data_IF_426228943444
#
_entry.id   IF_426228943444
#
_cell.length_a   1.000
_cell.length_b   1.000
_cell.length_c   1.000
_cell.angle_alpha   90.00
_cell.angle_beta   90.00
_cell.angle_gamma   90.00
#
_symmetry.space_group_name_H-M   'P 1'
#
loop_
_entity.id
_entity.type
_entity.pdbx_description
1 polymer ?
#
# COMPACT_ATOMS: atom_id res chain seq x y z
N UNK A 1 -8.99 23.28 4.27
CA UNK A 1 -10.06 21.93 3.92
C UNK A 1 -9.84 21.78 3.18
N UNK A 2 -9.34 20.16 2.42
CA UNK A 2 -10.04 19.70 1.34
C UNK A 2 -11.43 19.23 0.77
N UNK A 3 -11.76 19.10 -0.43
CA UNK A 3 -12.91 18.38 -0.99
C UNK A 3 -12.99 17.27 0.15
N UNK A 4 -14.26 17.08 0.34
CA UNK A 4 -14.48 15.38 1.28
C UNK A 4 -14.35 14.38 -0.19
N UNK A 5 -13.65 13.07 0.39
CA UNK A 5 -13.44 12.69 -0.78
C UNK A 5 -14.61 11.38 -0.20
N UNK A 6 -15.62 10.96 -1.28
CA UNK A 6 -16.77 9.89 -0.91
C UNK A 6 -16.38 8.41 -0.81
N UNK A 7 -16.67 7.80 -0.41
CA UNK A 7 -16.64 6.07 0.25
C UNK A 7 -17.14 5.80 1.03
N UNK A 8 -16.51 4.61 1.09
CA UNK A 8 -17.40 3.68 2.48
C UNK A 8 -16.53 3.37 3.66
N UNK A 9 -17.07 3.33 5.02
CA UNK A 9 -16.40 2.89 5.82
C UNK A 9 -16.51 1.42 6.39
N UNK A 10 -15.83 0.94 6.52
CA UNK A 10 -16.50 -0.97 6.89
C UNK A 10 -15.26 -0.82 8.14
N UNK A 11 -16.20 -1.39 8.78
CA UNK A 11 -15.34 -1.99 10.46
C UNK A 11 -15.17 -3.29 10.09
N UNK A 12 -14.01 -3.81 10.45
CA UNK A 12 -12.94 -5.23 10.30
C UNK A 12 -13.21 -5.55 12.14
N UNK A 13 -13.80 -6.89 12.02
CA UNK A 13 -13.49 -7.54 13.57
C UNK A 13 -12.75 -8.96 13.16
N UNK A 14 -12.49 -9.65 14.48
CA UNK A 14 -13.11 -8.87 15.73
C UNK A 14 -12.03 -7.74 16.65
N UNK A 15 -10.72 -7.95 15.71
CA UNK A 15 -10.11 -6.33 16.60
C UNK A 15 -10.79 -5.38 15.25
N UNK A 16 -11.56 -3.92 16.30
CA UNK A 16 -12.08 -3.24 15.40
C UNK A 16 -10.30 -2.29 14.63
N UNK A 17 -10.44 -3.02 13.34
CA UNK A 17 -9.86 -2.26 12.41
C UNK A 17 -10.34 -1.00 11.81
N UNK A 18 -10.38 -0.35 10.65
CA UNK A 18 -11.10 0.25 9.56
C UNK A 18 -10.45 0.33 8.48
N UNK A 19 -11.43 0.22 7.48
CA UNK A 19 -11.24 0.31 6.01
C UNK A 19 -11.89 0.98 5.30
N UNK A 20 -11.36 1.98 4.84
CA UNK A 20 -11.98 2.96 3.97
C UNK A 20 -12.17 2.51 2.03
N UNK A 21 -13.07 2.44 1.67
CA UNK A 21 -13.51 1.70 0.57
C UNK A 21 -13.29 3.25 0.03
N UNK A 22 -12.89 3.95 -1.24
CA UNK A 22 -12.72 4.64 -2.26
C UNK A 22 -14.09 4.61 -3.34
N UNK A 23 -14.63 5.49 -3.79
CA UNK A 23 -15.73 5.54 -4.47
C UNK A 23 -17.50 5.45 -4.37
N UNK A 24 -18.43 5.04 -4.94
CA UNK A 24 -19.48 4.30 -4.81
C UNK A 24 -19.45 3.03 -4.47
N UNK A 25 -20.60 2.95 -3.72
CA UNK A 25 -21.02 1.30 -3.35
C UNK A 25 -21.01 0.21 -4.55
N UNK A 26 -20.54 -0.63 -4.16
CA UNK A 26 -20.42 -2.35 -5.56
C UNK A 26 -20.58 -3.25 -5.07
N UNK A 27 -20.82 -4.07 -6.30
CA UNK A 27 -21.03 -5.38 -5.50
C UNK A 27 -20.00 -5.73 -5.40
N UNK A 28 -20.53 -6.98 -4.18
CA UNK A 28 -19.21 -7.57 -3.02
C UNK A 28 -18.66 -8.42 -4.09
N UNK A 29 -19.15 -8.70 -5.32
CA UNK A 29 -18.49 -9.90 -6.38
C UNK A 29 -17.30 -9.09 -6.87
N UNK A 30 -17.31 -7.61 -6.62
CA UNK A 30 -16.07 -6.93 -7.87
C UNK A 30 -14.71 -7.80 -6.90
N UNK A 31 -13.62 -7.67 -7.12
CA UNK A 31 -12.27 -8.08 -6.75
C UNK A 31 -11.97 -6.97 -6.21
N UNK A 32 -11.41 -6.91 -4.69
CA UNK A 32 -10.54 -5.79 -4.01
C UNK A 32 -9.63 -5.78 -3.63
N UNK A 33 -8.84 -4.60 -4.08
CA UNK A 33 -7.50 -4.15 -3.53
C UNK A 33 -7.33 -3.47 -2.27
N UNK A 34 -6.73 -4.16 -1.19
CA UNK A 34 -6.83 -3.41 0.07
C UNK A 34 -5.15 -3.29 0.27
N UNK A 35 -5.05 -1.56 0.25
CA UNK A 35 -4.13 -0.88 0.63
C UNK A 35 -3.61 -0.91 1.75
N UNK A 36 -2.40 -1.40 1.98
CA UNK A 36 -1.82 -0.47 2.98
C UNK A 36 -0.73 0.53 2.96
N UNK A 37 -1.06 1.69 3.84
CA UNK A 37 -0.83 2.51 3.34
C UNK A 37 1.26 2.74 4.34
N UNK A 38 1.57 3.59 4.48
CA UNK A 38 3.07 3.96 5.48
C UNK A 38 2.66 4.14 6.99
N UNK A 39 3.76 3.83 7.84
CA UNK A 39 3.47 4.08 9.05
C UNK A 39 2.84 5.23 9.70
N UNK A 40 3.06 6.31 9.06
CA UNK A 40 2.56 7.89 9.11
C UNK A 40 1.36 7.91 8.86
N UNK A 41 0.80 7.15 8.10
CA UNK A 41 -0.60 6.94 7.13
C UNK A 41 -1.40 6.77 7.91
N UNK A 42 -2.48 7.85 7.58
CA UNK A 42 -3.87 7.34 8.59
C UNK A 42 -5.58 7.50 7.10
N UNK A 43 -6.54 7.11 7.49
CA UNK A 43 -7.36 7.23 6.27
C UNK A 43 -7.52 8.98 5.47
N UNK A 44 -7.23 8.21 4.38
CA UNK A 44 -7.56 9.35 3.39
C UNK A 44 -6.17 10.15 3.22
N UNK A 45 -5.50 10.17 3.71
CA UNK A 45 -3.43 10.92 3.76
C UNK A 45 -3.17 10.88 2.41
N UNK A 46 -3.35 9.81 2.11
CA UNK A 46 -2.45 9.65 0.90
C UNK A 46 -2.85 9.88 -0.33
N UNK A 47 -2.68 11.16 -0.93
CA UNK A 47 -3.22 11.66 -1.86
C UNK A 47 -3.52 11.03 -3.02
N UNK A 48 -2.92 10.56 -3.33
CA UNK A 48 -2.82 9.88 -4.72
C UNK A 48 -4.06 8.53 -4.97
N UNK A 49 -4.62 7.97 -3.65
CA UNK A 49 -5.52 7.01 -3.33
C UNK A 49 -6.71 7.52 -4.32
N UNK A 50 -7.77 8.32 -4.26
CA UNK A 50 -8.86 8.48 -4.99
C UNK A 50 -8.69 9.04 -6.49
N UNK A 51 -7.27 9.09 -6.89
CA UNK A 51 -7.17 8.73 -8.22
C UNK A 51 -7.13 7.61 -8.91
N UNK A 52 -6.17 7.04 -7.93
CA UNK A 52 -5.85 5.20 -7.92
C UNK A 52 -7.34 4.35 -8.83
N UNK A 53 -8.17 4.86 -7.20
CA UNK A 53 -9.39 4.11 -7.46
C UNK A 53 -10.20 4.37 -8.47
N UNK A 54 -10.17 5.76 -9.01
CA UNK A 54 -10.84 5.92 -10.38
C UNK A 54 -9.81 5.36 -11.29
N UNK A 55 -8.85 4.93 -11.65
CA UNK A 55 -8.29 4.17 -12.78
C UNK A 55 -8.67 2.60 -12.47
N UNK A 56 -8.52 2.24 -10.87
CA UNK A 56 -8.83 0.82 -10.74
C UNK A 56 -10.50 0.50 -11.43
N UNK A 57 -11.65 1.54 -10.45
CA UNK A 57 -12.41 1.01 -11.12
C UNK A 57 -13.37 0.70 -12.45
N UNK A 58 -12.78 1.41 -13.38
CA UNK A 58 -12.33 1.57 -14.88
C UNK A 58 -11.64 -0.34 -15.45
N UNK A 59 -10.81 -0.61 -14.60
CA UNK A 59 -10.18 -1.95 -14.72
C UNK A 59 -11.30 -2.80 -13.87
N UNK A 60 -12.47 -2.86 -13.03
CA UNK A 60 -13.42 -3.64 -12.80
C UNK A 60 -12.40 -4.02 -11.03
N UNK A 61 -12.08 -3.05 -10.94
CA UNK A 61 -11.08 -3.55 -9.32
C UNK A 61 -12.00 -2.34 -8.39
N UNK A 62 -12.10 -2.69 -6.89
CA UNK A 62 -12.32 -1.71 -5.77
C UNK A 62 -10.81 -1.73 -5.51
N UNK A 63 -11.19 -0.53 -4.50
CA UNK A 63 -9.88 -0.27 -3.86
C UNK A 63 -10.78 0.33 -2.31
N UNK A 64 -9.39 -0.20 -1.16
CA UNK A 64 -9.49 0.04 0.26
C UNK A 64 -8.28 0.46 1.12
N UNK A 65 -8.23 1.16 1.47
CA UNK A 65 -7.33 1.46 2.69
C UNK A 65 -7.45 0.86 3.83
N UNK A 66 -6.65 -0.06 4.55
CA UNK A 66 -7.11 -0.05 5.96
C UNK A 66 -6.12 0.94 6.85
N UNK A 67 -6.42 1.37 7.96
CA UNK A 67 -5.79 1.81 8.89
C UNK A 67 -5.94 1.34 9.91
N UNK A 68 -4.91 0.30 10.22
CA UNK A 68 -3.86 -0.72 10.84
C UNK A 68 -3.70 0.00 12.54
N UNK A 69 -3.76 -0.47 13.70
CA UNK A 69 -3.00 -0.14 14.81
C UNK A 69 -2.10 0.62 14.78
N UNK A 70 -1.21 0.45 14.05
CA UNK A 70 0.34 1.02 13.89
C UNK A 70 0.34 2.17 13.23
N UNK A 71 -0.97 2.80 12.74
CA UNK A 71 -1.13 3.78 11.46
C UNK A 71 -0.95 5.07 12.44
N UNK A 72 0.33 5.68 11.88
CA UNK A 72 0.35 7.15 13.21
C UNK A 72 1.03 7.10 13.93
N UNK A 73 1.78 5.85 13.99
CA UNK A 73 2.53 5.77 15.10
C UNK A 73 4.39 6.12 14.55
N UNK A 74 4.67 6.31 13.73
CA UNK A 74 5.88 6.49 12.76
C UNK A 74 7.00 4.82 13.12
N UNK A 75 8.28 5.56 12.69
CA UNK A 75 9.01 4.09 12.71
C UNK A 75 9.82 4.22 14.32
N UNK A 76 9.06 2.90 14.87
CA UNK A 76 9.81 2.77 16.06
C UNK A 76 9.35 0.98 16.57
N UNK A 77 9.09 0.19 15.12
CA UNK A 77 9.04 -1.19 14.88
C UNK A 77 10.11 -2.25 14.62
N UNK A 78 10.22 -3.07 15.34
CA UNK A 78 11.03 -3.99 14.89
C UNK A 78 11.27 -4.58 13.72
N UNK A 79 12.21 -4.40 12.87
CA UNK A 79 12.38 -5.06 11.40
C UNK A 79 12.84 -6.17 11.63
N UNK A 80 13.31 -7.18 12.67
CA UNK A 80 13.87 -7.99 12.43
C UNK A 80 13.15 -9.43 11.49
N UNK A 81 14.34 -10.32 10.64
CA UNK A 81 13.44 -10.87 10.11
C UNK A 81 12.94 -11.85 10.49
N UNK A 82 12.88 -12.11 11.96
CA UNK A 82 11.49 -13.34 12.39
C UNK A 82 10.41 -12.08 12.43
N UNK A 83 10.39 -10.77 12.82
CA UNK A 83 9.04 -10.13 13.02
C UNK A 83 8.22 -9.78 11.31
N UNK A 84 9.29 -9.72 10.51
CA UNK A 84 9.06 -9.59 8.99
C UNK A 84 8.44 -11.39 8.55
N UNK A 85 8.87 -12.61 9.37
CA UNK A 85 8.39 -13.65 8.28
C UNK A 85 7.11 -13.26 9.05
N UNK A 86 6.61 -12.81 10.27
CA UNK A 86 5.09 -13.15 11.21
C UNK A 86 4.31 -12.23 10.29
N UNK A 87 4.74 -11.20 10.32
CA UNK A 87 3.86 -10.18 9.40
C UNK A 87 3.05 -10.52 7.85
N UNK A 88 4.47 -11.36 7.15
CA UNK A 88 4.42 -11.16 5.78
C UNK A 88 3.73 -12.19 5.60
N UNK A 89 4.55 -13.55 6.10
CA UNK A 89 4.17 -14.84 6.04
C UNK A 89 2.53 -15.28 6.64
N UNK A 90 1.57 -13.97 7.51
CA UNK A 90 0.15 -14.36 7.57
C UNK A 90 -0.41 -13.46 6.04
N UNK A 91 -0.35 -13.63 5.34
CA UNK A 91 -0.86 -13.06 4.12
C UNK A 91 -1.47 -13.89 3.42
N UNK A 92 -1.76 -14.45 2.91
CA UNK A 92 -2.43 -15.47 1.84
C UNK A 92 -2.88 -15.67 0.52
N UNK A 93 -2.92 -13.96 0.27
CA UNK A 93 -2.90 -13.30 -1.30
C UNK A 93 -2.20 -13.05 -1.71
N UNK A 94 -1.78 -12.57 -3.12
CA UNK A 94 -1.11 -11.97 -3.87
C UNK A 94 -0.28 -10.41 -3.44
N UNK A 95 0.82 -10.84 -3.23
CA UNK A 95 1.04 -9.42 -2.72
C UNK A 95 2.14 -8.32 -3.80
N UNK A 96 1.83 -7.44 -3.76
CA UNK A 96 2.63 -5.97 -4.49
C UNK A 96 3.39 -5.28 -3.46
N UNK A 97 4.73 -4.87 -3.25
CA UNK A 97 5.25 -4.10 -2.64
C UNK A 97 5.96 -3.46 -3.30
N UNK A 98 5.58 -1.81 -3.18
CA UNK A 98 6.38 -1.00 -3.78
C UNK A 98 6.91 0.36 -2.50
N UNK A 99 8.16 0.36 -2.83
CA UNK A 99 8.65 1.61 -2.00
C UNK A 99 9.07 2.36 -3.07
N UNK A 100 9.21 3.82 -2.46
CA UNK A 100 9.37 5.62 -2.74
C UNK A 100 10.87 5.58 -2.40
N UNK A 101 11.72 6.00 -3.64
CA UNK A 101 13.42 5.62 -3.63
C UNK A 101 13.59 6.94 -2.46
N UNK A 102 13.16 7.85 -2.48
CA UNK A 102 13.02 9.11 -2.23
C UNK A 102 12.71 9.77 -0.78
N UNK A 103 11.32 8.43 -0.66
CA UNK A 103 10.77 9.16 0.49
C UNK A 103 11.75 9.75 1.91
N UNK A 104 10.63 10.85 2.29
CA UNK A 104 11.44 12.13 2.81
C UNK A 104 10.95 11.63 4.82
N UNK A 105 10.30 10.54 4.49
CA UNK A 105 9.61 10.25 5.94
C UNK A 105 10.33 8.92 6.26
N UNK A 106 11.23 8.14 5.41
CA UNK A 106 11.71 7.13 6.12
C UNK A 106 12.65 7.82 6.84
N UNK A 107 13.36 7.27 8.29
CA UNK A 107 14.59 7.22 8.78
C UNK A 107 15.90 6.90 7.88
N UNK A 108 16.97 7.89 8.45
CA UNK A 108 18.35 7.79 7.26
C UNK A 108 19.09 6.16 7.45
N UNK A 109 19.01 5.60 7.86
CA UNK A 109 19.48 4.03 8.29
C UNK A 109 18.74 3.45 7.43
N UNK A 110 17.19 3.36 7.40
CA UNK A 110 16.27 2.81 5.88
C UNK A 110 16.10 3.22 4.93
N UNK A 111 16.60 4.59 4.88
CA UNK A 111 16.88 5.21 3.49
C UNK A 111 17.99 4.50 2.84
N UNK A 112 19.53 4.63 3.20
CA UNK A 112 20.26 4.16 3.10
C UNK A 112 20.26 2.40 2.49
N UNK A 113 19.57 2.04 2.49
CA UNK A 113 19.46 0.54 1.76
C UNK A 113 18.53 -0.01 1.58
N UNK A 114 17.27 1.01 0.92
CA UNK A 114 16.25 0.28 0.31
C UNK A 114 16.06 -1.18 -0.27
N UNK A 115 17.27 -1.52 -1.17
CA UNK A 115 17.66 -2.57 -1.79
C UNK A 115 17.57 -3.89 -0.73
N UNK A 116 18.33 -3.92 0.35
CA UNK A 116 18.23 -5.16 1.17
C UNK A 116 17.14 -4.99 1.58
N UNK A 117 16.57 -3.98 2.05
CA UNK A 117 15.22 -3.85 3.04
C UNK A 117 14.33 -4.51 1.90
N UNK A 118 13.80 -4.28 0.83
CA UNK A 118 13.01 -4.93 -0.36
C UNK A 118 13.37 -6.53 -0.43
N UNK A 119 14.89 -6.66 -0.29
CA UNK A 119 15.00 -8.37 -0.51
C UNK A 119 14.42 -9.05 0.39
N UNK A 120 14.24 -8.44 1.88
CA UNK A 120 14.30 -8.87 3.25
C UNK A 120 12.53 -9.34 3.19
N UNK A 121 12.14 -7.99 3.10
CA UNK A 121 10.44 -8.38 2.40
C UNK A 121 9.92 -9.45 1.38
N UNK A 122 10.40 -9.53 0.58
CA UNK A 122 10.20 -10.57 -0.82
C UNK A 122 10.63 -11.42 0.09
N UNK A 123 12.03 -11.64 0.74
CA UNK A 123 12.34 -13.01 1.28
C UNK A 123 10.90 -13.72 2.15
N UNK A 124 10.39 -12.43 3.35
CA UNK A 124 9.66 -12.99 4.20
C UNK A 124 8.42 -13.23 3.59
N UNK A 125 7.95 -12.66 2.17
CA UNK A 125 6.53 -12.93 1.19
C UNK A 125 6.77 -14.29 1.22
N UNK A 126 7.33 -15.04 1.67
CA UNK A 126 7.56 -16.48 0.56
C UNK A 126 6.99 -16.71 -0.78
N UNK A 127 6.87 -15.78 -1.55
CA UNK A 127 7.11 -16.07 -3.40
C UNK A 127 5.69 -15.66 -3.53
N UNK A 128 4.56 -15.06 -2.54
CA UNK A 128 3.60 -14.12 -3.03
C UNK A 128 3.73 -12.78 -3.17
N UNK A 129 4.96 -12.62 -3.43
CA UNK A 129 5.45 -11.44 -3.50
C UNK A 129 5.63 -11.13 -5.27
N UNK A 130 4.41 -10.42 -5.89
CA UNK A 130 5.04 -9.83 -7.55
C UNK A 130 6.50 -9.36 -7.70
N UNK A 131 6.19 -9.88 -8.56
CA UNK A 131 7.75 -9.67 -9.65
C UNK A 131 8.05 -8.02 -9.96
N UNK A 132 6.50 -7.81 -10.21
CA UNK A 132 6.63 -5.69 -10.25
C UNK A 132 6.86 -5.09 -8.98
N UNK A 133 6.60 -5.75 -8.02
CA UNK A 133 7.76 -5.12 -6.39
C UNK A 133 8.64 -4.38 -7.08
N UNK A 134 8.83 -3.48 -6.35
CA UNK A 134 10.29 -3.02 -6.30
C UNK A 134 9.99 -1.55 -5.42
N UNK A 135 11.38 -0.75 -6.08
CA UNK A 135 11.69 0.75 -5.30
C UNK A 135 10.80 1.63 -7.22
N UNK A 136 10.59 2.65 -6.80
CA UNK A 136 9.93 3.47 -7.53
C UNK A 136 11.34 4.53 -7.45
N UNK A 137 12.56 4.48 -8.34
CA UNK A 137 14.21 5.49 -8.34
C UNK A 137 13.12 6.94 -8.19
N UNK A 138 14.03 7.76 -7.31
CA UNK A 138 13.37 9.27 -7.44
C UNK A 138 12.11 9.46 -6.43
N UNK A 139 11.01 8.54 -6.04
CA UNK A 139 9.90 8.77 -6.07
C UNK A 139 10.09 9.68 -4.37
N UNK A 140 9.23 10.55 -4.36
CA UNK A 140 8.63 11.45 -2.67
C UNK A 140 7.74 10.09 -2.44
N UNK A 141 7.39 10.68 -1.22
CA UNK A 141 6.51 9.76 -0.21
C UNK A 141 4.91 9.46 -0.72
N UNK A 142 4.55 10.62 -1.20
CA UNK A 142 3.19 11.14 -2.18
C UNK A 142 3.22 10.88 -3.07
N UNK A 143 3.76 10.83 -4.14
CA UNK A 143 4.17 10.25 -5.61
C UNK A 143 3.31 11.67 -6.11
N UNK A 144 4.03 12.75 -5.87
CA UNK A 144 2.99 13.82 -6.52
C UNK A 144 3.37 14.69 -7.85
N UNK A 145 4.37 14.15 -8.08
CA UNK A 145 5.05 13.79 -9.46
C UNK A 145 4.13 13.22 -10.58
N UNK A 146 3.99 13.43 -11.97
CA UNK A 146 3.43 12.26 -12.86
C UNK A 146 4.31 11.59 -13.05
N UNK A 147 5.21 11.64 -13.04
CA UNK A 147 5.99 10.50 -13.36
C UNK A 147 6.27 8.79 -12.97
N UNK A 148 7.12 9.86 -11.51
CA UNK A 148 6.52 8.42 -10.55
C UNK A 148 5.35 7.93 -9.97
N UNK A 149 4.24 8.50 -10.12
CA UNK A 149 2.85 8.50 -9.87
C UNK A 149 2.25 7.02 -11.08
N UNK A 150 2.61 7.82 -12.21
CA UNK A 150 2.35 6.51 -13.54
C UNK A 150 3.18 5.57 -13.50
N UNK A 151 4.39 5.42 -12.98
CA UNK A 151 5.07 4.09 -12.89
C UNK A 151 4.67 3.05 -11.56
N UNK A 152 4.56 3.73 -10.69
CA UNK A 152 3.60 3.24 -9.30
C UNK A 152 2.39 2.72 -10.20
N UNK A 153 1.45 3.56 -10.94
CA UNK A 153 0.46 3.28 -11.08
C UNK A 153 0.64 1.89 -12.18
N UNK A 154 1.56 1.98 -13.13
CA UNK A 154 1.69 0.78 -13.83
C UNK A 154 1.65 -0.57 -13.32
N UNK A 155 2.52 -0.22 -12.29
CA UNK A 155 3.35 -1.58 -11.76
C UNK A 155 1.66 -2.24 -11.10
N UNK A 156 0.83 -1.22 -10.45
CA UNK A 156 -0.17 -1.58 -10.01
C UNK A 156 -1.23 -2.42 -10.90
N UNK A 157 -1.68 -1.65 -11.93
CA UNK A 157 -2.18 -2.25 -13.31
C UNK A 157 -1.59 -3.62 -14.11
N UNK A 158 -0.14 -3.94 -13.88
CA UNK A 158 0.33 -4.92 -14.20
C UNK A 158 -0.28 -6.35 -12.98
N UNK A 159 0.31 -5.65 -11.60
CA UNK A 159 -0.10 -6.34 -10.66
C UNK A 159 -1.02 -7.04 -10.93
N UNK A 160 -2.35 -6.54 -10.99
CA UNK A 160 -3.74 -7.09 -11.22
C UNK A 160 -3.88 -7.79 -12.29
N UNK A 161 -3.19 -7.65 -13.16
CA UNK A 161 -3.74 -8.58 -14.42
C UNK A 161 -2.71 -10.13 -13.81
N UNK A 162 -1.71 -10.35 -12.95
CA UNK A 162 -0.92 -11.36 -12.54
C UNK A 162 -2.23 -12.29 -11.46
N UNK A 163 -3.24 -11.96 -11.60
CA UNK A 163 -3.89 -12.08 -10.53
C UNK A 163 -5.78 -12.49 -10.98
#
# INVERSE_FOLDING_TARGET
MVDPIPGQLHLISPKPLTAFEFGPPTSSSTPLVLFVAGLNDTLCSVPYLPLLAKRLSRAGWRIAQVCLTSAGAGWGGDLSDTRLSNVFGAIDCPLSIVLSGEDETYPTEVKSDLPTLLGRFRKAAAGRCSALSGIVEGAAHNLKDEQHAGEFADRVVGFLREV
#
